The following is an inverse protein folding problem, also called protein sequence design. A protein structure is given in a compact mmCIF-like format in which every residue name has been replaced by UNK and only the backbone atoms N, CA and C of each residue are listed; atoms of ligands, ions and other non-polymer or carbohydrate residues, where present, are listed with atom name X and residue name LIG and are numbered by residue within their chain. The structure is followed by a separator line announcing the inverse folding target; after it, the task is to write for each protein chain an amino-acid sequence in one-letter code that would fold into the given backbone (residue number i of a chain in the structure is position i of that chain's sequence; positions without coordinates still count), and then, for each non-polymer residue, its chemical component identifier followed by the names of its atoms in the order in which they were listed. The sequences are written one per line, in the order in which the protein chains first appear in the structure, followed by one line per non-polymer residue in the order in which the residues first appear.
data_IF_014743942935
#
_entry.id   IF_014743942935
#
_cell.length_a   1.000
_cell.length_b   1.000
_cell.length_c   1.000
_cell.angle_alpha   90.00
_cell.angle_beta   90.00
_cell.angle_gamma   90.00
#
_symmetry.space_group_name_H-M   'P 1'
#
loop_
_entity.id
_entity.type
_entity.pdbx_description
1 polymer ?
#
# COMPACT_ATOMS: atom_id res chain seq x y z
N UNK A 1 -87.35 -51.32 48.65
CA UNK A 1 -86.79 -51.26 49.82
C UNK A 1 -86.06 -50.11 50.46
N UNK A 2 -86.88 -49.23 51.01
CA UNK A 2 -86.20 -48.34 52.31
C UNK A 2 -85.06 -47.60 52.28
N UNK A 3 -84.84 -46.11 52.94
CA UNK A 3 -85.64 -45.82 53.55
C UNK A 3 -85.37 -44.35 53.56
N UNK A 4 -86.36 -43.53 53.30
CA UNK A 4 -86.97 -42.39 54.49
C UNK A 4 -86.45 -41.97 55.50
N UNK A 5 -85.29 -40.64 55.35
CA UNK A 5 -85.61 -39.94 56.18
C UNK A 5 -85.19 -39.80 57.86
N UNK A 6 -84.59 -38.36 57.79
CA UNK A 6 -84.74 -38.19 58.88
C UNK A 6 -84.29 -36.52 59.07
N UNK A 7 -84.97 -36.23 59.89
CA UNK A 7 -84.88 -34.38 59.94
C UNK A 7 -84.39 -34.13 61.07
N UNK A 8 -83.76 -33.04 60.99
CA UNK A 8 -83.91 -32.05 62.06
C UNK A 8 -82.31 -31.72 62.79
N UNK A 9 -81.56 -30.47 63.28
CA UNK A 9 -81.97 -29.75 63.92
C UNK A 9 -80.32 -28.76 63.48
N UNK A 10 -80.77 -26.91 63.36
CA UNK A 10 -80.42 -25.74 63.57
C UNK A 10 -79.22 -25.62 64.54
N UNK A 11 -78.02 -25.10 63.90
CA UNK A 11 -76.91 -24.55 64.50
C UNK A 11 -76.28 -23.60 63.22
N UNK A 12 -76.60 -22.41 63.37
CA UNK A 12 -76.24 -21.21 62.65
C UNK A 12 -74.45 -20.98 62.95
N UNK A 13 -73.99 -20.79 61.79
CA UNK A 13 -72.55 -21.44 62.14
C UNK A 13 -72.11 -20.47 60.64
N UNK A 14 -71.28 -18.96 61.22
CA UNK A 14 -71.14 -17.85 60.75
C UNK A 14 -69.79 -18.38 59.57
N UNK A 15 -70.52 -19.21 58.32
CA UNK A 15 -69.45 -19.38 57.07
C UNK A 15 -68.51 -17.70 56.52
N UNK A 16 -67.43 -18.23 56.09
CA UNK A 16 -66.26 -17.79 56.44
C UNK A 16 -65.80 -16.15 55.45
N UNK A 17 -65.67 -15.39 55.87
CA UNK A 17 -65.35 -13.88 54.29
C UNK A 17 -64.23 -14.67 53.98
N UNK A 18 -64.95 -14.32 52.62
CA UNK A 18 -63.75 -15.18 51.27
C UNK A 18 -63.27 -13.54 51.25
N UNK A 19 -62.03 -13.95 51.07
CA UNK A 19 -60.96 -12.98 50.90
C UNK A 19 -60.88 -12.93 49.39
N UNK A 20 -61.46 -11.88 48.73
CA UNK A 20 -61.41 -11.38 47.61
C UNK A 20 -60.29 -10.98 47.14
N UNK A 21 -59.14 -11.69 47.13
CA UNK A 21 -57.61 -10.74 46.18
C UNK A 21 -58.58 -10.28 45.07
N UNK A 22 -58.55 -8.73 45.36
CA UNK A 22 -58.32 -8.09 44.46
C UNK A 22 -57.14 -8.11 43.36
N UNK A 23 -57.94 -8.69 42.31
CA UNK A 23 -56.34 -8.66 40.71
C UNK A 23 -56.51 -7.25 40.69
N UNK A 24 -55.59 -6.03 40.80
CA UNK A 24 -55.08 -4.97 40.23
C UNK A 24 -53.61 -4.75 40.67
N UNK A 25 -52.88 -5.23 39.78
CA UNK A 25 -51.58 -4.78 39.25
C UNK A 25 -51.77 -3.15 39.23
N UNK A 26 -51.87 -2.58 39.94
CA UNK A 26 -51.89 -1.52 39.62
C UNK A 26 -51.00 -0.54 38.35
N UNK A 27 -52.43 0.46 37.63
CA UNK A 27 -51.90 1.47 36.68
C UNK A 27 -50.49 1.97 36.72
N UNK A 28 -49.83 1.99 38.01
CA UNK A 28 -48.83 2.62 38.43
C UNK A 28 -47.79 2.04 38.43
N UNK A 29 -47.85 0.64 38.43
CA UNK A 29 -46.41 -0.53 37.82
C UNK A 29 -45.92 -0.60 36.46
N UNK A 30 -47.34 -0.60 35.74
CA UNK A 30 -46.78 -0.80 34.01
C UNK A 30 -46.80 1.34 33.75
N UNK A 31 -47.10 2.05 34.27
CA UNK A 31 -46.57 3.21 34.10
C UNK A 31 -45.23 3.50 34.50
N UNK A 32 -44.74 3.06 35.63
CA UNK A 32 -43.36 2.88 36.09
C UNK A 32 -42.30 2.35 34.88
N UNK A 33 -42.99 0.75 34.55
CA UNK A 33 -41.99 -0.24 33.70
C UNK A 33 -42.15 0.47 32.39
N UNK A 34 -43.19 1.05 31.74
CA UNK A 34 -43.22 1.99 30.63
C UNK A 34 -41.92 3.21 30.64
N UNK A 35 -41.96 3.96 31.83
CA UNK A 35 -41.18 4.70 31.80
C UNK A 35 -39.87 4.48 32.08
N UNK A 36 -39.51 3.34 32.26
CA UNK A 36 -38.32 2.78 32.68
C UNK A 36 -37.37 2.35 30.93
N UNK A 37 -38.50 1.97 30.74
CA UNK A 37 -38.81 1.17 28.82
C UNK A 37 -38.23 2.85 28.02
N UNK A 38 -38.65 3.69 28.26
CA UNK A 38 -38.24 4.67 27.52
C UNK A 38 -37.33 5.44 28.08
N UNK A 39 -36.82 5.62 28.99
CA UNK A 39 -35.11 5.74 29.63
C UNK A 39 -34.50 5.11 28.66
N UNK A 40 -34.77 3.76 28.99
CA UNK A 40 -33.67 2.58 28.55
C UNK A 40 -33.56 2.82 26.99
N UNK A 41 -34.19 2.97 26.17
CA UNK A 41 -34.20 3.04 24.99
C UNK A 41 -33.59 4.61 23.94
N UNK A 42 -33.62 5.97 25.46
CA UNK A 42 -33.15 7.04 24.77
C UNK A 42 -31.15 6.94 25.37
N UNK A 43 -30.92 5.91 26.21
CA UNK A 43 -29.38 5.75 26.65
C UNK A 43 -28.49 4.91 25.78
N UNK A 44 -29.09 4.43 24.68
CA UNK A 44 -27.88 3.62 23.55
C UNK A 44 -27.93 4.79 22.46
N UNK A 45 -26.58 5.69 22.55
CA UNK A 45 -26.77 6.38 21.32
C UNK A 45 -26.89 5.42 19.97
N UNK A 46 -27.65 5.15 18.52
CA UNK A 46 -28.04 4.96 17.93
C UNK A 46 -26.31 4.79 17.51
N UNK A 47 -25.78 3.69 17.48
CA UNK A 47 -24.61 3.59 17.31
C UNK A 47 -24.64 3.67 15.43
N UNK A 48 -23.78 5.17 15.39
CA UNK A 48 -23.44 5.42 13.97
C UNK A 48 -22.46 4.41 13.66
N UNK A 49 -23.16 3.66 12.34
CA UNK A 49 -22.63 2.66 11.67
C UNK A 49 -21.49 3.38 11.43
N UNK A 50 -20.34 2.68 11.83
CA UNK A 50 -19.23 3.45 11.59
C UNK A 50 -18.73 3.36 9.70
N UNK A 51 -18.52 4.10 9.37
CA UNK A 51 -18.54 4.15 7.67
C UNK A 51 -17.59 2.80 7.34
N UNK A 52 -17.72 2.20 6.21
CA UNK A 52 -17.21 1.32 5.95
C UNK A 52 -15.71 1.65 6.45
N UNK A 53 -14.68 1.03 7.15
CA UNK A 53 -13.55 0.76 6.87
C UNK A 53 -12.39 1.36 6.16
N UNK A 54 -11.95 2.57 6.04
CA UNK A 54 -11.43 2.92 4.63
C UNK A 54 -10.39 1.52 4.46
N UNK A 55 -10.09 0.84 3.44
CA UNK A 55 -9.06 0.02 3.15
C UNK A 55 -7.85 0.29 3.67
N UNK A 56 -6.97 -0.20 4.50
CA UNK A 56 -6.03 -0.09 4.93
C UNK A 56 -5.04 -0.30 4.35
N UNK A 57 -4.97 0.71 3.33
CA UNK A 57 -3.73 1.01 2.20
C UNK A 57 -3.03 1.73 2.40
N UNK A 58 -1.57 1.52 2.36
CA UNK A 58 -1.03 2.42 2.51
C UNK A 58 -0.45 2.92 1.32
N UNK A 59 -0.46 3.73 1.04
CA UNK A 59 0.32 4.39 -0.41
C UNK A 59 1.66 5.26 -0.53
N UNK A 60 2.77 5.02 -1.05
CA UNK A 60 4.16 5.61 -0.80
C UNK A 60 3.96 7.20 -1.34
N UNK A 61 3.79 8.24 -0.26
CA UNK A 61 4.25 9.91 -0.91
C UNK A 61 5.26 9.52 -2.02
N UNK A 62 4.60 10.96 -2.68
CA UNK A 62 5.60 10.76 -3.79
C UNK A 62 6.93 11.78 -3.69
N UNK A 63 8.23 11.18 -4.58
CA UNK A 63 9.23 11.35 -4.13
C UNK A 63 9.35 13.75 -4.18
N UNK A 64 8.15 13.77 -4.86
CA UNK A 64 8.30 15.52 -5.13
C UNK A 64 7.65 16.20 -4.27
N UNK A 65 6.92 15.50 -3.57
CA UNK A 65 6.05 16.13 -2.41
C UNK A 65 6.37 16.17 -1.05
N UNK A 66 7.47 15.51 -0.81
CA UNK A 66 8.14 15.58 0.28
C UNK A 66 9.68 16.45 0.12
N UNK A 67 9.58 17.54 1.20
CA UNK A 67 10.59 18.11 1.65
C UNK A 67 11.75 17.84 2.97
N UNK A 68 12.41 16.93 2.96
CA UNK A 68 13.46 17.00 4.49
C UNK A 68 14.10 17.98 4.56
N UNK A 69 14.47 18.26 6.15
CA UNK A 69 15.07 19.30 6.54
C UNK A 69 15.85 18.61 7.69
N UNK A 70 16.97 19.07 7.91
CA UNK A 70 18.24 19.08 9.13
C UNK A 70 18.83 17.99 8.61
N UNK A 71 19.64 17.06 9.13
CA UNK A 71 20.31 16.07 9.00
C UNK A 71 20.51 15.59 7.50
N UNK A 72 19.79 14.94 7.26
CA UNK A 72 19.35 14.17 5.87
C UNK A 72 19.69 15.08 4.08
N UNK A 73 19.31 16.50 4.57
CA UNK A 73 18.34 17.18 3.22
C UNK A 73 19.89 17.36 2.45
N UNK A 74 21.13 18.43 3.80
CA UNK A 74 22.32 18.49 2.91
C UNK A 74 22.93 17.07 2.29
N UNK A 75 22.57 16.04 2.64
CA UNK A 75 23.11 14.72 2.07
C UNK A 75 22.75 14.59 0.58
N UNK A 76 21.55 14.69 0.56
CA UNK A 76 21.00 14.39 -0.40
C UNK A 76 21.08 15.79 -1.81
N UNK A 77 21.56 16.74 -1.37
CA UNK A 77 22.17 18.20 -2.03
C UNK A 77 23.27 18.07 -2.53
N UNK A 78 24.13 16.82 -1.50
CA UNK A 78 25.52 16.93 -1.75
C UNK A 78 25.96 15.33 -2.19
N UNK A 79 24.99 14.27 -2.29
CA UNK A 79 25.15 13.80 -3.58
C UNK A 79 24.43 13.99 -4.79
N UNK A 80 23.36 14.43 -5.16
CA UNK A 80 22.93 14.98 -6.00
C UNK A 80 24.23 15.72 -7.16
N UNK A 81 24.93 16.66 -6.64
CA UNK A 81 25.89 17.40 -6.81
C UNK A 81 27.52 16.84 -7.20
N UNK A 82 27.78 16.03 -5.95
CA UNK A 82 29.32 15.74 -5.71
C UNK A 82 29.36 14.47 -6.09
N UNK A 83 28.52 13.76 -6.26
CA UNK A 83 28.06 12.23 -6.70
C UNK A 83 27.88 12.12 -7.98
N UNK A 84 26.38 12.02 -8.27
CA UNK A 84 25.31 11.39 -9.20
C UNK A 84 26.33 12.51 -10.62
N UNK A 85 26.01 13.73 -10.40
CA UNK A 85 26.35 15.02 -11.43
C UNK A 85 27.60 14.87 -11.83
N UNK A 86 28.48 14.38 -10.70
CA UNK A 86 30.20 13.79 -11.16
C UNK A 86 30.78 12.92 -11.47
N UNK A 87 29.57 11.39 -11.77
CA UNK A 87 30.23 10.20 -12.34
C UNK A 87 30.06 10.95 -13.85
N UNK A 88 31.27 9.76 -14.20
CA UNK A 88 31.61 9.59 -15.66
C UNK A 88 30.83 9.42 -16.29
N UNK A 89 30.19 9.97 -17.34
CA UNK A 89 29.00 9.08 -18.20
C UNK A 89 30.04 8.11 -19.07
N UNK A 90 30.87 7.92 -19.65
CA UNK A 90 31.83 7.34 -20.49
C UNK A 90 31.84 5.49 -19.49
N UNK A 91 32.45 5.99 -18.25
CA UNK A 91 32.66 4.94 -17.31
C UNK A 91 31.17 4.16 -17.17
N UNK A 92 30.08 4.93 -16.98
CA UNK A 92 28.78 4.34 -16.98
C UNK A 92 28.64 3.13 -18.30
N UNK A 93 29.20 3.57 -19.21
CA UNK A 93 28.54 3.09 -20.51
C UNK A 93 29.63 2.12 -21.55
N UNK A 94 30.78 2.03 -20.96
CA UNK A 94 31.95 1.45 -21.20
C UNK A 94 31.37 0.32 -21.55
N UNK A 95 31.15 -0.80 -20.40
CA UNK A 95 30.47 -2.41 -20.89
C UNK A 95 29.43 -2.25 -22.33
N UNK A 96 28.99 -1.31 -22.13
CA UNK A 96 27.80 -1.69 -23.40
C UNK A 96 28.14 -1.01 -24.68
N UNK A 97 29.10 0.11 -24.85
CA UNK A 97 29.27 1.14 -25.84
C UNK A 97 30.44 0.10 -26.49
N UNK A 98 31.30 -0.92 -25.37
CA UNK A 98 32.27 -2.19 -26.45
C UNK A 98 32.17 -2.97 -25.37
N UNK A 99 31.85 -4.08 -26.02
CA UNK A 99 31.71 -5.61 -25.07
C UNK A 99 33.12 -6.75 -25.86
N UNK A 100 33.50 -7.01 -24.91
CA UNK A 100 32.88 -7.44 -23.62
C UNK A 100 33.42 -6.20 -22.52
N UNK A 101 32.89 -5.84 -21.92
CA UNK A 101 33.20 -5.69 -19.96
C UNK A 101 34.34 -5.29 -19.62
N UNK A 102 34.85 -4.50 -19.04
CA UNK A 102 36.44 -4.86 -18.16
C UNK A 102 35.82 -5.42 -17.25
N UNK A 103 34.92 -5.73 -16.44
CA UNK A 103 34.44 -6.74 -15.01
C UNK A 103 33.16 -7.20 -15.95
N UNK A 104 33.26 -8.08 -15.42
CA UNK A 104 31.53 -8.94 -15.08
C UNK A 104 30.70 -8.56 -14.85
N UNK A 105 30.41 -7.81 -13.71
CA UNK A 105 29.61 -6.70 -13.25
C UNK A 105 29.03 -5.41 -13.43
N UNK A 106 30.20 -5.16 -14.74
CA UNK A 106 30.24 -3.77 -15.05
C UNK A 106 29.09 -2.89 -15.40
N UNK A 107 28.31 -3.78 -16.13
CA UNK A 107 26.86 -3.46 -16.43
C UNK A 107 25.99 -2.75 -15.68
N UNK A 108 25.92 -3.60 -14.04
CA UNK A 108 25.24 -2.88 -12.62
C UNK A 108 25.04 -1.58 -12.73
N UNK A 109 26.71 -0.46 -13.05
CA UNK A 109 26.74 1.08 -12.82
C UNK A 109 25.84 1.60 -13.53
N UNK A 110 25.40 1.60 -14.28
CA UNK A 110 24.48 2.45 -14.97
C UNK A 110 22.93 2.45 -15.14
N UNK A 111 22.61 1.37 -14.33
CA UNK A 111 21.70 0.82 -13.87
C UNK A 111 20.73 1.46 -12.46
N UNK A 112 22.08 0.90 -11.57
CA UNK A 112 22.23 1.85 -10.16
C UNK A 112 22.12 3.56 -10.11
N UNK A 113 23.18 4.01 -11.25
CA UNK A 113 23.01 5.28 -11.13
C UNK A 113 21.83 5.62 -11.39
N UNK A 114 21.29 5.19 -12.41
CA UNK A 114 20.13 5.84 -13.12
C UNK A 114 18.82 5.42 -12.63
N UNK A 115 18.85 4.78 -11.59
CA UNK A 115 17.81 4.53 -10.43
C UNK A 115 17.58 5.83 -9.79
N UNK A 116 19.04 5.90 -8.93
CA UNK A 116 19.42 6.68 -7.91
C UNK A 116 19.37 8.32 -8.45
N UNK A 117 20.22 8.73 -9.82
CA UNK A 117 19.41 9.73 -10.20
C UNK A 117 17.81 10.07 -10.51
N UNK A 118 17.40 9.34 -10.49
CA UNK A 118 16.09 9.52 -11.03
C UNK A 118 15.25 10.36 -10.01
N UNK A 119 15.35 9.10 -8.94
CA UNK A 119 14.53 9.32 -7.56
C UNK A 119 15.37 10.83 -6.80
N UNK A 120 16.55 11.06 -7.32
CA UNK A 120 17.37 12.47 -6.52
C UNK A 120 17.01 13.58 -7.69
N UNK A 121 16.58 13.41 -8.96
CA UNK A 121 16.23 14.55 -9.72
C UNK A 121 14.26 14.75 -9.63
N UNK A 122 13.82 13.76 -9.33
CA UNK A 122 12.30 14.01 -8.75
C UNK A 122 12.44 14.48 -7.22
N UNK A 123 13.57 14.31 -6.42
CA UNK A 123 13.46 15.40 -5.29
C UNK A 123 13.60 16.73 -5.78
N UNK A 124 15.05 16.85 -6.20
CA UNK A 124 15.45 18.11 -6.40
C UNK A 124 15.33 18.95 -7.46
N UNK A 125 14.77 18.74 -8.70
CA UNK A 125 13.97 19.31 -9.74
C UNK A 125 15.40 19.75 -10.65
N UNK A 126 16.67 19.45 -10.44
CA UNK A 126 17.87 19.99 -10.87
C UNK A 126 17.97 20.11 -12.39
N UNK A 127 17.89 20.66 -13.39
CA UNK A 127 17.77 20.16 -14.35
C UNK A 127 19.02 19.55 -15.65
N UNK A 128 20.38 20.05 -14.42
CA UNK A 128 21.46 19.59 -15.25
C UNK A 128 21.29 18.21 -14.74
N UNK A 129 21.26 17.09 -13.82
CA UNK A 129 20.85 15.67 -13.20
C UNK A 129 20.00 15.46 -14.53
N UNK A 130 19.04 16.19 -14.84
CA UNK A 130 17.83 15.58 -16.06
C UNK A 130 18.55 15.41 -17.04
N UNK A 131 19.04 16.83 -17.72
CA UNK A 131 20.07 16.84 -18.43
C UNK A 131 20.80 15.38 -18.96
N UNK A 132 21.29 14.96 -18.21
CA UNK A 132 22.59 13.96 -17.85
C UNK A 132 22.19 12.78 -17.84
N UNK A 133 21.22 12.49 -17.03
CA UNK A 133 20.28 11.77 -17.28
C UNK A 133 20.17 10.91 -18.72
N UNK A 134 19.02 11.96 -19.33
CA UNK A 134 18.56 12.15 -20.83
C UNK A 134 19.61 11.54 -22.03
N UNK A 135 20.94 12.15 -21.75
CA UNK A 135 22.04 11.65 -22.35
C UNK A 135 22.73 10.54 -22.15
N UNK A 136 22.68 9.92 -20.64
CA UNK A 136 22.98 8.55 -20.83
C UNK A 136 22.11 7.47 -21.18
N UNK A 137 20.66 7.61 -20.94
CA UNK A 137 19.74 6.85 -21.68
C UNK A 137 19.95 6.63 -22.66
N UNK A 138 20.03 7.97 -23.36
CA UNK A 138 19.96 8.05 -24.86
C UNK A 138 21.09 7.27 -25.35
N UNK A 139 22.49 6.98 -24.68
CA UNK A 139 23.47 6.41 -25.59
C UNK A 139 23.52 5.16 -24.62
N UNK A 140 23.02 4.36 -23.51
CA UNK A 140 22.46 3.31 -23.29
C UNK A 140 21.70 2.31 -24.36
N UNK A 141 20.42 3.06 -24.86
CA UNK A 141 19.70 2.50 -25.58
C UNK A 141 20.02 2.06 -26.91
N UNK A 142 21.34 3.00 -27.25
CA UNK A 142 21.69 2.92 -29.06
C UNK A 142 22.21 1.50 -28.81
N UNK A 143 22.50 0.53 -27.87
CA UNK A 143 23.38 -0.24 -27.28
C UNK A 143 22.73 -1.69 -27.63
N UNK A 144 21.27 -1.20 -27.61
CA UNK A 144 20.64 -2.65 -27.57
C UNK A 144 20.32 -3.15 -28.32
N UNK A 145 21.20 -4.29 -28.54
CA UNK A 145 20.43 -5.52 -29.74
C UNK A 145 19.30 -5.66 -30.30
N UNK A 146 19.36 -6.27 -31.58
CA UNK A 146 17.27 -6.52 -31.76
C UNK A 146 16.50 -7.07 -31.06
N UNK A 147 17.37 -8.50 -30.91
CA UNK A 147 16.36 -9.41 -30.05
C UNK A 147 16.63 -8.88 -28.32
N UNK A 148 16.65 -7.43 -27.78
CA UNK A 148 16.38 -6.83 -26.99
C UNK A 148 17.55 -7.22 -26.13
N UNK A 149 18.65 -7.60 -26.12
CA UNK A 149 19.63 -7.73 -25.18
C UNK A 149 20.40 -6.72 -25.16
N UNK A 150 20.57 -6.15 -23.72
CA UNK A 150 20.70 -4.78 -23.09
C UNK A 150 21.93 -5.39 -22.14
N UNK A 151 23.13 -6.46 -22.41
CA UNK A 151 23.83 -6.47 -21.32
C UNK A 151 25.53 -6.02 -21.95
N UNK A 152 26.34 -6.10 -21.09
CA UNK A 152 27.56 -6.01 -21.44
C UNK A 152 28.61 -7.09 -22.24
N UNK A 153 27.91 -8.48 -22.40
CA UNK A 153 28.84 -9.53 -22.75
C UNK A 153 28.94 -9.86 -24.06
N UNK A 154 29.79 -10.81 -24.44
CA UNK A 154 29.77 -11.40 -25.64
C UNK A 154 28.67 -12.02 -26.06
N UNK A 155 27.72 -12.37 -26.99
CA UNK A 155 26.83 -12.93 -27.56
C UNK A 155 26.81 -14.49 -27.14
N UNK A 156 28.13 -15.43 -27.38
CA UNK A 156 29.07 -16.65 -26.57
C UNK A 156 28.49 -16.95 -25.15
N UNK A 157 28.63 -15.63 -24.69
CA UNK A 157 28.47 -15.63 -23.38
C UNK A 157 27.63 -15.03 -22.05
N UNK A 158 26.28 -14.78 -23.04
CA UNK A 158 25.37 -14.21 -23.31
C UNK A 158 24.86 -15.47 -21.42
N UNK A 159 23.89 -14.68 -20.66
CA UNK A 159 22.95 -15.46 -19.57
C UNK A 159 24.27 -16.59 -18.66
N UNK A 160 25.33 -16.30 -18.62
CA UNK A 160 26.23 -17.05 -17.82
C UNK A 160 26.91 -15.61 -16.49
N UNK A 161 27.46 -15.83 -15.20
CA UNK A 161 27.89 -15.18 -14.53
C UNK A 161 26.92 -14.36 -14.02
N UNK A 162 27.74 -12.84 -14.35
CA UNK A 162 26.55 -11.68 -13.82
C UNK A 162 25.73 -10.55 -14.89
N UNK A 163 25.57 -11.66 -15.69
CA UNK A 163 24.53 -10.98 -17.36
C UNK A 163 23.71 -10.77 -16.90
N UNK A 164 22.94 -11.98 -16.25
CA UNK A 164 21.61 -11.65 -15.98
C UNK A 164 21.21 -10.61 -14.81
N UNK A 165 21.69 -10.59 -13.78
CA UNK A 165 22.41 -8.82 -12.86
C UNK A 165 22.32 -7.95 -13.39
N UNK A 166 23.52 -8.02 -14.50
CA UNK A 166 23.62 -6.71 -14.98
C UNK A 166 22.28 -6.50 -15.64
N UNK A 167 21.09 -6.95 -16.38
CA UNK A 167 20.05 -6.60 -17.36
C UNK A 167 18.77 -6.45 -15.71
N UNK A 168 18.74 -7.34 -14.50
CA UNK A 168 17.99 -6.47 -13.40
C UNK A 168 18.45 -5.03 -13.36
N UNK A 169 19.74 -4.99 -13.22
CA UNK A 169 20.14 -3.26 -12.25
C UNK A 169 19.84 -2.16 -14.06
N UNK A 170 19.61 -2.43 -14.93
CA UNK A 170 19.58 -1.94 -16.34
C UNK A 170 17.53 -1.70 -16.13
N UNK A 171 17.31 -3.27 -15.57
CA UNK A 171 15.08 -2.52 -15.90
C UNK A 171 15.80 -1.92 -14.83
N UNK A 172 15.91 -1.31 -13.77
CA UNK A 172 15.65 -1.29 -12.31
C UNK A 172 16.06 0.48 -12.90
N UNK A 173 17.32 0.63 -13.58
CA UNK A 173 17.39 2.19 -14.33
C UNK A 173 16.40 2.73 -14.90
N UNK A 174 15.84 1.87 -16.07
CA UNK A 174 15.18 2.08 -17.45
C UNK A 174 13.52 2.59 -16.86
N UNK A 175 13.49 1.70 -16.11
CA UNK A 175 12.04 2.11 -15.36
C UNK A 175 11.73 2.77 -14.33
N UNK A 176 12.75 3.23 -13.70
CA UNK A 176 13.04 4.28 -12.76
C UNK A 176 13.15 5.46 -13.29
N UNK A 177 13.85 5.72 -14.36
CA UNK A 177 13.77 6.92 -15.01
C UNK A 177 12.03 7.10 -16.14
N UNK A 178 11.81 5.81 -16.56
CA UNK A 178 10.82 5.96 -17.19
C UNK A 178 9.32 6.73 -16.46
N UNK A 179 9.27 6.33 -15.17
CA UNK A 179 8.41 6.52 -14.19
C UNK A 179 8.59 8.13 -13.98
N UNK A 180 9.43 8.50 -13.96
CA UNK A 180 9.61 9.89 -13.63
C UNK A 180 9.81 10.95 -14.85
N UNK A 181 9.74 10.46 -15.53
CA UNK A 181 10.10 11.62 -17.33
C UNK A 181 9.08 11.37 -17.82
N UNK A 182 8.64 10.19 -18.00
CA UNK A 182 7.57 9.64 -19.08
C UNK A 182 8.17 9.13 -20.21
N UNK A 183 9.17 9.05 -20.67
CA UNK A 183 10.33 8.70 -21.67
C UNK A 183 9.45 7.52 -22.41
N UNK A 184 8.64 7.12 -23.05
CA UNK A 184 8.54 5.70 -23.98
C UNK A 184 9.39 4.82 -24.22
N UNK A 185 10.36 5.43 -24.63
CA UNK A 185 11.55 4.34 -25.74
C UNK A 185 12.65 4.22 -24.37
N UNK A 186 12.46 4.22 -23.11
CA UNK A 186 12.87 3.53 -21.69
C UNK A 186 12.00 2.42 -21.51
N UNK A 187 11.12 2.52 -21.63
CA UNK A 187 9.91 1.57 -21.01
C UNK A 187 9.78 0.28 -22.17
N UNK A 188 10.10 1.17 -23.46
CA UNK A 188 10.31 -0.12 -24.69
C UNK A 188 11.01 -0.70 -24.41
N UNK A 189 12.37 -0.26 -24.53
CA UNK A 189 14.01 -0.96 -24.37
C UNK A 189 13.84 -1.58 -22.61
N UNK A 190 12.94 -1.79 -21.92
CA UNK A 190 12.88 -2.40 -20.77
C UNK A 190 11.93 -3.91 -21.27
N UNK A 191 10.90 -3.82 -21.86
CA UNK A 191 10.44 -4.49 -21.91
C UNK A 191 10.58 -5.62 -23.28
N UNK A 192 11.84 -5.05 -24.26
CA UNK A 192 11.98 -6.28 -24.73
C UNK A 192 13.42 -6.79 -24.10
N UNK A 193 13.64 -6.24 -23.14
CA UNK A 193 14.49 -7.06 -22.36
C UNK A 193 13.95 -8.07 -20.94
N UNK A 194 12.41 -7.67 -21.03
CA UNK A 194 11.94 -8.93 -19.87
C UNK A 194 11.22 -9.93 -21.13
N UNK A 195 11.10 -9.26 -22.50
CA UNK A 195 10.47 -10.49 -23.45
C UNK A 195 11.98 -11.23 -24.08
N UNK A 196 12.77 -10.78 -23.44
CA UNK A 196 14.07 -11.67 -23.78
C UNK A 196 14.45 -12.65 -22.85
N UNK A 197 14.52 -12.21 -21.60
CA UNK A 197 14.64 -12.76 -20.54
C UNK A 197 13.52 -14.44 -20.13
#
# INVERSE_FOLDING_TARGET
MNSLSERVFHRKTKSPEEIQIKTGLSNFIITQLALLAALWAGCFPLGKAFAAPEPDRQVPFKVSSVRLAGFLQPRIIANARSRLLAMDEGALLAGFEHRPGTQAWIGEHVGKWLHAASITWAYTGDPSLRAKMDRVVNRLLRTQKPDGYLGTYLDKDRWTSWDVWVHKYVLLGLLSYYERTGEPRALDAARKIGDLL
#
